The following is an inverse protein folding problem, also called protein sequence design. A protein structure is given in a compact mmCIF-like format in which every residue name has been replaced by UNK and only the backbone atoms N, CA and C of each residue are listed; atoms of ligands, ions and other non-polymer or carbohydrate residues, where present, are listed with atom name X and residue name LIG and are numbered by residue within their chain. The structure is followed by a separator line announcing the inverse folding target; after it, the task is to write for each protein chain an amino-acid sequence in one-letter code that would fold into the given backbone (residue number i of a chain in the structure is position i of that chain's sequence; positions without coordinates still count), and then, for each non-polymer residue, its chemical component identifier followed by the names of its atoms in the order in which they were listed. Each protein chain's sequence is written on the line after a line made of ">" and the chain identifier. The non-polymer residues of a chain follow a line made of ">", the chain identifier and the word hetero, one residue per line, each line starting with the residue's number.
data_IF_651448448002
#
_entry.id   IF_651448448002
#
_cell.length_a   1.000
_cell.length_b   1.000
_cell.length_c   1.000
_cell.angle_alpha   90.00
_cell.angle_beta   90.00
_cell.angle_gamma   90.00
#
_symmetry.space_group_name_H-M   'P 1'
#
loop_
_entity.id
_entity.type
_entity.pdbx_description
1 polymer ?
#
# COMPACT_ATOMS: atom_id res chain seq x y z
N UNK A 1 0.14 40.36 47.69
CA UNK A 1 1.26 40.58 47.15
C UNK A 1 1.14 39.49 46.26
N UNK A 2 0.43 39.57 44.95
CA UNK A 2 -0.21 38.20 44.04
C UNK A 2 0.01 39.34 42.68
N UNK A 3 0.88 39.16 41.93
CA UNK A 3 0.37 38.32 40.78
C UNK A 3 1.83 37.80 39.93
N UNK A 4 2.15 36.89 39.51
CA UNK A 4 3.15 36.16 39.03
C UNK A 4 2.74 36.27 37.34
N UNK A 5 2.89 36.82 36.41
CA UNK A 5 3.05 35.89 34.49
C UNK A 5 4.51 36.35 34.21
N UNK A 6 5.02 34.89 34.64
CA UNK A 6 6.43 34.98 33.45
C UNK A 6 5.79 34.55 32.17
N UNK A 7 6.28 35.34 31.40
CA UNK A 7 6.63 35.26 30.20
C UNK A 7 7.12 34.00 29.71
N UNK A 8 6.39 33.34 28.91
CA UNK A 8 6.47 32.27 28.62
C UNK A 8 6.40 31.87 26.95
N UNK A 9 7.48 32.33 26.01
CA UNK A 9 7.39 32.50 24.88
C UNK A 9 7.65 30.69 24.31
N UNK A 10 6.60 30.10 23.90
CA UNK A 10 6.77 28.85 23.30
C UNK A 10 7.49 28.89 21.83
N UNK A 11 8.74 28.94 22.03
CA UNK A 11 9.30 28.70 20.39
C UNK A 11 8.53 26.75 19.98
N UNK A 12 8.04 27.13 18.58
CA UNK A 12 7.58 26.12 17.66
C UNK A 12 9.12 25.44 17.34
N UNK A 13 9.27 24.91 18.26
CA UNK A 13 10.49 23.54 17.74
C UNK A 13 9.94 23.11 16.42
N UNK A 14 10.42 22.95 15.35
CA UNK A 14 10.52 22.37 14.26
C UNK A 14 10.64 20.48 14.21
N UNK A 15 9.58 20.07 14.08
CA UNK A 15 9.27 18.93 14.81
C UNK A 15 9.44 18.12 13.53
N UNK A 16 11.18 17.67 13.35
CA UNK A 16 11.62 16.82 11.95
C UNK A 16 10.38 15.52 12.26
N UNK A 17 9.63 14.99 11.17
CA UNK A 17 8.79 14.52 10.84
C UNK A 17 9.30 13.07 10.34
N UNK A 18 9.92 12.10 11.72
CA UNK A 18 10.22 10.71 11.47
C UNK A 18 9.26 9.84 10.25
N UNK A 19 10.08 8.94 8.96
CA UNK A 19 9.61 9.17 8.04
C UNK A 19 8.85 7.50 8.68
N UNK A 20 7.54 7.75 8.55
CA UNK A 20 6.68 7.09 9.56
C UNK A 20 6.36 5.30 8.70
N UNK A 21 6.00 3.86 9.58
CA UNK A 21 6.32 2.78 8.95
C UNK A 21 5.19 2.92 7.43
N UNK A 22 4.14 3.73 7.48
CA UNK A 22 3.35 3.75 6.12
C UNK A 22 4.48 3.97 5.05
N UNK A 23 5.05 4.97 5.31
CA UNK A 23 5.90 5.26 4.14
C UNK A 23 6.44 4.14 3.43
N UNK A 24 7.02 3.19 4.48
CA UNK A 24 7.68 1.98 3.98
C UNK A 24 6.93 0.84 3.69
N UNK A 25 5.53 0.94 3.91
CA UNK A 25 4.90 -0.17 3.35
C UNK A 25 4.04 0.06 1.85
N UNK A 26 4.01 1.39 1.85
CA UNK A 26 4.10 1.85 0.08
C UNK A 26 4.91 1.74 -0.64
N UNK A 27 6.41 1.98 -0.48
CA UNK A 27 7.20 1.76 -0.95
C UNK A 27 7.88 0.51 -1.56
N UNK A 28 7.15 -0.84 -0.60
CA UNK A 28 7.40 -2.10 -1.15
C UNK A 28 6.18 -2.47 -1.98
N UNK A 29 5.04 -1.72 -1.56
CA UNK A 29 3.78 -2.18 -2.58
C UNK A 29 4.13 -1.26 -4.28
N UNK A 30 4.68 -0.60 -4.19
CA UNK A 30 5.47 0.23 -5.27
C UNK A 30 6.35 -0.42 -5.62
N UNK A 31 7.67 -1.68 -5.39
CA UNK A 31 8.42 -1.70 -5.87
C UNK A 31 7.71 -3.86 -6.02
N UNK A 32 6.76 -4.07 -5.90
CA UNK A 32 6.21 -4.82 -6.07
C UNK A 32 5.23 -4.91 -7.55
N UNK A 33 4.75 -4.03 -7.84
CA UNK A 33 3.80 -3.35 -8.54
C UNK A 33 4.96 -3.59 -9.66
N UNK A 34 5.88 -2.54 -9.84
CA UNK A 34 7.45 -2.28 -10.82
C UNK A 34 7.74 -4.01 -11.56
N UNK A 35 7.88 -5.17 -10.29
CA UNK A 35 8.49 -6.05 -10.34
C UNK A 35 7.15 -7.03 -11.49
N UNK A 36 5.90 -6.50 -11.12
CA UNK A 36 4.90 -7.16 -11.72
C UNK A 36 4.75 -7.02 -13.28
N UNK A 37 5.03 -5.48 -13.42
CA UNK A 37 4.85 -4.98 -14.53
C UNK A 37 6.40 -5.25 -15.59
N UNK A 38 7.22 -5.42 -14.70
CA UNK A 38 8.55 -5.41 -15.40
C UNK A 38 8.44 -6.89 -15.99
N UNK A 39 8.13 -7.98 -15.12
CA UNK A 39 8.42 -9.50 -15.28
C UNK A 39 6.77 -9.63 -17.07
N UNK A 40 5.73 -8.93 -16.96
CA UNK A 40 4.80 -8.69 -17.93
C UNK A 40 5.55 -8.16 -18.85
N UNK A 41 6.52 -7.18 -19.12
CA UNK A 41 7.03 -6.41 -20.22
C UNK A 41 7.95 -7.53 -20.78
N UNK A 42 8.23 -8.48 -19.97
CA UNK A 42 9.79 -9.29 -20.25
C UNK A 42 8.95 -10.50 -20.92
N UNK A 43 7.62 -11.10 -20.93
CA UNK A 43 6.95 -11.47 -21.20
C UNK A 43 6.13 -11.38 -22.50
N UNK A 44 6.00 -10.27 -22.80
CA UNK A 44 5.55 -9.22 -23.77
C UNK A 44 3.85 -9.86 -23.77
N UNK A 45 3.69 -9.38 -22.71
CA UNK A 45 2.66 -9.20 -22.12
C UNK A 45 1.87 -7.66 -21.91
N UNK A 46 0.84 -7.46 -22.60
CA UNK A 46 0.36 -6.08 -22.47
C UNK A 46 -0.42 -5.77 -21.01
N UNK A 47 0.05 -4.67 -20.61
CA UNK A 47 -0.62 -4.34 -19.39
C UNK A 47 -2.18 -4.33 -19.34
N UNK A 48 -2.76 -4.05 -20.11
CA UNK A 48 -4.41 -3.54 -20.49
C UNK A 48 -4.51 -4.53 -21.50
N UNK A 49 -6.21 -4.64 -21.85
CA UNK A 49 -6.41 -5.54 -23.00
C UNK A 49 -6.67 -6.61 -22.58
N UNK A 50 -7.17 -7.59 -23.94
CA UNK A 50 -7.32 -9.05 -23.86
C UNK A 50 -6.03 -9.90 -23.78
N UNK A 51 -6.28 -10.70 -22.99
CA UNK A 51 -4.74 -11.49 -22.70
C UNK A 51 -3.55 -10.28 -21.89
N UNK A 52 -4.29 -9.33 -21.51
CA UNK A 52 -3.17 -8.64 -20.66
C UNK A 52 -2.94 -8.72 -19.70
N UNK A 53 -2.09 -8.05 -18.83
CA UNK A 53 -1.54 -8.78 -17.19
C UNK A 53 -2.97 -7.93 -16.14
N UNK A 54 -3.87 -7.16 -16.48
CA UNK A 54 -4.98 -6.89 -15.53
C UNK A 54 -5.95 -7.72 -15.87
N UNK A 55 -6.26 -8.26 -17.18
CA UNK A 55 -7.87 -9.02 -17.16
C UNK A 55 -6.60 -10.28 -16.57
N UNK A 56 -6.12 -11.06 -16.72
CA UNK A 56 -5.60 -12.11 -15.82
C UNK A 56 -5.27 -12.61 -14.82
N UNK A 57 -5.27 -10.96 -14.02
CA UNK A 57 -5.12 -10.77 -12.29
C UNK A 57 -6.26 -10.68 -12.02
N UNK A 58 -7.38 -10.27 -12.25
CA UNK A 58 -8.96 -10.30 -12.46
C UNK A 58 -8.98 -11.09 -12.47
N UNK A 59 -8.82 -11.72 -13.67
CA UNK A 59 -9.25 -13.67 -13.67
C UNK A 59 -9.35 -14.38 -12.41
N UNK A 60 -8.00 -14.20 -12.15
CA UNK A 60 -7.37 -15.32 -11.53
C UNK A 60 -8.13 -14.54 -9.32
N UNK A 61 -8.28 -13.43 -9.71
CA UNK A 61 -8.85 -12.83 -8.34
C UNK A 61 -10.11 -13.48 -8.06
N UNK A 62 -11.50 -13.21 -9.38
CA UNK A 62 -12.29 -13.68 -9.43
C UNK A 62 -12.65 -15.49 -9.36
N UNK A 63 -11.58 -16.16 -10.14
CA UNK A 63 -11.76 -17.60 -9.83
C UNK A 63 -11.04 -17.96 -8.40
N UNK A 64 -10.34 -17.11 -7.55
CA UNK A 64 -9.56 -17.28 -6.12
C UNK A 64 -10.82 -17.25 -5.06
N UNK A 65 -11.55 -16.16 -4.94
CA UNK A 65 -13.22 -15.82 -4.60
C UNK A 65 -13.92 -17.10 -4.67
N UNK A 66 -14.36 -17.78 -5.77
CA UNK A 66 -14.90 -18.79 -6.24
C UNK A 66 -14.18 -19.94 -5.56
N UNK A 67 -13.13 -20.24 -5.54
CA UNK A 67 -11.92 -21.49 -5.37
C UNK A 67 -12.21 -21.12 -3.39
N UNK A 68 -12.04 -19.78 -3.44
CA UNK A 68 -12.09 -19.22 -1.69
C UNK A 68 -13.04 -20.17 -0.69
N UNK A 69 -14.53 -19.93 -1.79
CA UNK A 69 -16.06 -20.05 -1.10
C UNK A 69 -15.62 -21.73 -1.19
N UNK A 70 -15.31 -22.53 -2.02
CA UNK A 70 -14.64 -24.14 -1.41
C UNK A 70 -13.86 -24.62 -0.81
N UNK A 71 -12.92 -23.57 -0.63
CA UNK A 71 -11.57 -24.21 -0.16
C UNK A 71 -11.25 -23.55 1.42
N UNK A 72 -12.28 -22.67 1.99
CA UNK A 72 -11.95 -22.31 3.32
C UNK A 72 -10.98 -21.12 3.51
N UNK A 73 -11.74 -19.87 3.09
CA UNK A 73 -11.27 -18.99 4.64
C UNK A 73 -12.40 -18.17 5.05
N UNK A 74 -13.13 -18.53 5.83
CA UNK A 74 -14.05 -17.59 7.06
C UNK A 74 -12.29 -16.95 7.65
N UNK A 75 -12.82 -15.47 6.96
CA UNK A 75 -12.85 -13.96 8.09
C UNK A 75 -13.42 -14.63 9.19
N UNK A 76 -12.92 -15.20 9.69
CA UNK A 76 -13.45 -15.19 11.43
C UNK A 76 -12.47 -14.48 12.28
N UNK A 77 -12.32 -13.32 12.37
CA UNK A 77 -12.11 -12.69 13.31
C UNK A 77 -13.42 -11.41 13.68
#
# INVERSE_FOLDING_TARGET
>A
MEDASMTTENVSESETAEPTKAASAKAADDQLLDELVGRAQAEGLHLTGEGGLLQQLTKRLLESALEGEITDHPSRL
#
